data_IF_969240627230
#
_entry.id   IF_969240627230
#
_cell.length_a   1.000
_cell.length_b   1.000
_cell.length_c   1.000
_cell.angle_alpha   90.00
_cell.angle_beta   90.00
_cell.angle_gamma   90.00
#
_symmetry.space_group_name_H-M   'P 1'
#
loop_
_entity.id
_entity.type
_entity.pdbx_description
1 polymer ?
#
# COMPACT_ATOMS: atom_id res chain seq x y z
N UNK A 1 3.00 -10.30 -22.05
CA UNK A 1 3.47 -9.31 -21.57
C UNK A 1 2.44 -8.54 -20.71
N UNK A 2 3.02 -8.68 -19.19
CA UNK A 2 1.89 -8.93 -18.12
C UNK A 2 1.53 -7.46 -17.89
N UNK A 3 0.03 -6.92 -17.70
CA UNK A 3 -0.13 -5.45 -17.23
C UNK A 3 0.11 -4.84 -16.61
N UNK A 4 1.32 -3.72 -16.80
CA UNK A 4 1.23 -2.60 -15.75
C UNK A 4 0.08 -1.85 -15.86
N UNK A 5 -0.73 -2.23 -14.76
CA UNK A 5 -2.19 -1.51 -13.84
C UNK A 5 -1.42 -0.65 -13.24
N UNK A 6 -1.67 0.82 -14.01
CA UNK A 6 -1.54 1.76 -13.54
C UNK A 6 -1.95 2.00 -11.89
N UNK A 7 -0.85 2.38 -10.79
CA UNK A 7 -1.20 2.77 -10.11
C UNK A 7 -2.84 3.35 -9.81
N UNK A 8 -3.82 3.04 -9.74
CA UNK A 8 -5.13 3.94 -9.36
C UNK A 8 -4.91 4.94 -8.29
N UNK A 9 -4.62 6.19 -8.21
CA UNK A 9 -3.69 6.91 -7.37
C UNK A 9 -5.52 6.80 -6.20
N UNK A 10 -5.30 6.09 -5.26
CA UNK A 10 -5.97 5.98 -4.23
C UNK A 10 -6.40 7.74 -3.75
N UNK A 11 -7.61 7.77 -3.37
CA UNK A 11 -7.64 9.19 -2.49
C UNK A 11 -6.80 9.14 -1.17
N UNK A 12 -6.35 10.36 -1.00
CA UNK A 12 -5.54 10.96 -0.09
C UNK A 12 -6.31 9.97 1.30
N UNK A 13 -5.97 9.10 1.64
CA UNK A 13 -6.03 8.57 2.83
C UNK A 13 -5.19 8.81 4.00
N UNK A 14 -5.83 8.91 5.29
CA UNK A 14 -5.21 8.74 6.74
C UNK A 14 -4.37 7.86 6.94
N UNK A 15 -4.30 7.02 6.28
CA UNK A 15 -3.37 5.81 6.84
C UNK A 15 -2.36 5.77 5.96
N UNK A 16 -1.05 5.51 6.02
CA UNK A 16 -0.18 4.71 5.13
C UNK A 16 -0.36 3.58 4.27
N UNK A 17 0.24 3.61 3.33
CA UNK A 17 0.05 1.98 2.41
C UNK A 17 0.86 0.96 3.57
N UNK A 18 1.79 1.30 3.96
CA UNK A 18 2.35 0.54 5.27
C UNK A 18 0.97 -0.24 6.05
N UNK A 19 0.38 1.35 6.69
CA UNK A 19 -0.98 0.56 7.87
C UNK A 19 -2.00 -0.48 6.77
N UNK A 20 -1.94 0.39 5.34
CA UNK A 20 -3.19 -0.31 4.91
C UNK A 20 -3.21 -1.46 4.45
N UNK A 21 -1.94 -2.27 4.20
CA UNK A 21 -1.25 -3.72 4.12
C UNK A 21 -1.39 -4.27 5.33
N UNK A 22 -1.07 -3.87 6.69
CA UNK A 22 -1.30 -4.17 7.94
C UNK A 22 -2.31 -4.84 8.47
N UNK A 23 -3.28 -3.92 8.48
CA UNK A 23 -4.70 -3.90 8.39
C UNK A 23 -5.11 -5.06 7.30
N UNK A 24 -4.86 -5.11 6.49
CA UNK A 24 -5.18 -6.44 5.02
C UNK A 24 -4.67 -7.71 5.54
N UNK A 25 -3.48 -7.37 6.06
CA UNK A 25 -3.05 -9.13 6.61
C UNK A 25 -4.04 -9.44 7.96
N UNK A 26 -3.98 -8.75 9.01
CA UNK A 26 -5.06 -8.55 9.88
C UNK A 26 -6.54 -9.04 9.37
N UNK A 27 -7.00 -8.64 8.05
CA UNK A 27 -8.70 -9.07 7.80
C UNK A 27 -8.23 -10.16 7.11
N UNK A 28 -7.18 -10.77 6.97
CA UNK A 28 -6.89 -12.46 6.53
C UNK A 28 -7.08 -13.33 7.26
N UNK A 29 -6.72 -13.10 8.68
CA UNK A 29 -6.84 -14.20 9.75
C UNK A 29 -7.99 -13.66 10.60
N UNK A 30 -8.96 -12.93 10.83
CA UNK A 30 -10.26 -12.25 11.22
C UNK A 30 -11.20 -11.73 10.56
N UNK A 31 -12.61 -12.21 11.29
CA UNK A 31 -13.54 -11.09 9.86
C UNK A 31 -13.28 -9.63 9.54
N UNK A 32 -13.71 -9.77 8.20
CA UNK A 32 -13.70 -8.20 7.92
C UNK A 32 -13.74 -7.25 8.43
N UNK A 33 -15.19 -7.44 9.01
CA UNK A 33 -16.29 -6.66 10.04
C UNK A 33 -15.21 -6.27 11.09
N UNK A 34 -15.26 -7.01 12.13
CA UNK A 34 -14.20 -6.92 13.37
C UNK A 34 -12.68 -6.01 12.94
N UNK A 35 -12.45 -6.63 11.83
CA UNK A 35 -11.15 -5.60 11.73
C UNK A 35 -11.40 -4.26 11.20
N UNK A 36 -12.17 -3.46 10.79
CA UNK A 36 -12.85 -2.43 9.91
C UNK A 36 -13.63 -1.78 11.25
N UNK A 37 -14.17 -2.24 11.91
CA UNK A 37 -14.29 -1.70 13.30
C UNK A 37 -13.23 -1.48 14.05
N UNK A 38 -12.13 -2.33 14.29
CA UNK A 38 -10.74 -2.00 14.99
C UNK A 38 -10.44 -1.18 14.93
N UNK A 39 -10.57 -0.56 13.72
CA UNK A 39 -9.85 0.21 12.72
C UNK A 39 -10.01 1.71 12.65
N UNK A 40 -11.44 1.59 12.79
CA UNK A 40 -12.25 2.82 12.49
C UNK A 40 -12.17 3.13 10.37
N UNK A 41 -12.45 1.90 9.97
CA UNK A 41 -12.42 2.02 8.34
C UNK A 41 -13.96 1.09 8.37
N UNK A 42 -14.59 1.36 7.46
CA UNK A 42 -15.62 0.59 6.72
C UNK A 42 -15.04 -0.66 5.72
N UNK A 43 -15.47 -1.89 6.01
CA UNK A 43 -15.33 -2.89 5.08
C UNK A 43 -15.49 -2.52 3.76
N UNK A 44 -15.95 -2.19 2.83
CA UNK A 44 -15.89 -1.46 1.68
C UNK A 44 -14.11 -0.43 1.11
N UNK A 45 -14.02 -0.27 2.37
CA UNK A 45 -12.33 0.20 2.62
C UNK A 45 -11.32 -1.01 2.70
N UNK A 46 -11.96 -1.73 3.33
CA UNK A 46 -10.96 -2.83 3.43
C UNK A 46 -11.09 -3.68 1.73
N UNK A 47 -11.77 -3.93 1.61
CA UNK A 47 -12.06 -4.54 -0.25
C UNK A 47 -11.49 -3.64 -1.03
N UNK A 48 -11.36 -2.01 -0.80
CA UNK A 48 -10.40 -1.24 -1.98
C UNK A 48 -9.18 -1.63 -2.04
N UNK A 49 -8.59 -1.50 -0.82
CA UNK A 49 -7.12 -1.79 -0.78
C UNK A 49 -6.58 -3.16 -0.97
N UNK A 50 -7.40 -3.85 -1.03
CA UNK A 50 -7.54 -5.34 -1.47
C UNK A 50 -7.25 -5.66 -2.77
N UNK A 51 -7.46 -4.95 -3.53
CA UNK A 51 -8.22 -4.66 -5.21
C UNK A 51 -6.49 -3.93 -4.98
N UNK A 52 -5.49 -2.79 -4.65
CA UNK A 52 -4.38 -2.31 -5.05
C UNK A 52 -3.26 -3.17 -3.91
N UNK A 53 -3.86 -3.77 -3.02
CA UNK A 53 -2.13 -4.02 -2.19
C UNK A 53 -2.43 -6.11 -1.86
N UNK A 54 -3.39 -6.23 -2.42
CA UNK A 54 -3.89 -7.59 -1.64
C UNK A 54 -2.79 -8.67 -2.15
N UNK A 55 -1.85 -8.69 -2.78
CA UNK A 55 -0.73 -9.75 -3.26
C UNK A 55 0.47 -8.89 -2.16
N UNK A 56 0.94 -7.57 -1.47
CA UNK A 56 2.35 -6.93 -1.03
C UNK A 56 2.27 -7.12 0.65
N UNK A 57 3.13 -7.75 1.26
CA UNK A 57 3.27 -7.51 2.11
C UNK A 57 3.56 -6.19 2.96
N UNK A 58 3.57 -6.18 4.22
CA UNK A 58 4.10 -4.47 4.28
C UNK A 58 5.55 -4.40 4.12
N UNK A 59 6.52 -5.08 4.41
CA UNK A 59 7.58 -5.23 4.36
C UNK A 59 8.30 -4.90 2.57
N UNK A 60 7.15 -5.27 1.76
CA UNK A 60 7.51 -4.76 0.54
C UNK A 60 7.23 -3.64 -0.19
N UNK A 61 5.78 -3.14 0.69
CA UNK A 61 5.78 -1.88 0.70
C UNK A 61 6.80 -0.67 1.10
N UNK A 62 7.20 -1.18 2.52
CA UNK A 62 8.07 -0.40 3.25
C UNK A 62 9.97 -0.40 1.88
N UNK A 63 9.94 -1.84 1.69
CA UNK A 63 10.99 -2.12 0.58
C UNK A 63 11.19 -0.97 -0.97
N UNK A 64 10.18 -1.11 -1.33
CA UNK A 64 9.74 -0.59 -2.78
C UNK A 64 9.71 1.28 -2.23
N UNK A 65 9.10 1.71 -1.10
CA UNK A 65 9.20 3.14 -1.22
C UNK A 65 10.92 3.32 -0.80
N UNK A 66 11.48 2.85 0.12
CA UNK A 66 12.82 3.13 -0.02
C UNK A 66 13.87 3.07 -1.57
N UNK A 67 13.19 2.30 -2.08
CA UNK A 67 14.34 1.89 -3.27
C UNK A 67 13.42 3.39 -4.38
N UNK A 68 12.49 3.57 -4.15
CA UNK A 68 12.00 4.42 -4.90
C UNK A 68 12.48 5.73 -4.54
N UNK A 69 12.83 6.35 -3.23
CA UNK A 69 13.80 7.16 -2.50
C UNK A 69 14.22 7.39 -3.03
N UNK A 70 15.81 6.02 -3.10
CA UNK A 70 17.29 5.88 -3.43
C UNK A 70 16.97 6.48 -5.06
N UNK A 71 16.18 5.61 -5.65
CA UNK A 71 16.43 5.66 -7.03
C UNK A 71 16.26 7.80 -7.34
N UNK A 72 15.35 8.02 -7.17
CA UNK A 72 15.08 9.80 -7.47
C UNK A 72 16.47 10.21 -6.48
N UNK A 73 17.02 10.22 -5.63
CA UNK A 73 18.50 11.00 -5.62
C UNK A 73 19.60 10.39 -6.07
N UNK A 74 19.64 9.01 -6.58
CA UNK A 74 20.42 8.57 -7.62
C UNK A 74 20.61 9.63 -8.70
N UNK A 75 18.67 9.42 -9.54
CA UNK A 75 18.59 10.40 -10.28
C UNK A 75 19.04 11.83 -10.87
N UNK A 76 18.80 12.64 -9.38
CA UNK A 76 18.71 14.07 -9.15
C UNK A 76 20.17 14.24 -9.18
N UNK A 77 21.22 13.32 -8.88
CA UNK A 77 22.47 13.39 -8.26
C UNK A 77 23.28 13.08 -10.26
N UNK A 78 22.88 12.44 -10.83
CA UNK A 78 23.15 12.68 -12.37
C UNK A 78 22.93 13.52 -13.16
N UNK A 79 21.32 13.97 -12.76
CA UNK A 79 20.87 15.40 -13.64
C UNK A 79 21.59 16.64 -13.27
N UNK A 80 22.40 16.42 -11.80
CA UNK A 80 23.42 17.99 -11.75
C UNK A 80 24.73 17.51 -11.81
N UNK A 81 25.12 16.64 -12.87
CA UNK A 81 26.25 16.44 -13.34
C UNK A 81 26.58 16.33 -14.99
#
# INVERSE_FOLDING_TARGET
>A
MASNGEKEVMKKSRFTEEQMVTILREADKAPVAEVAKKHGVSEQTIYNWRQHFGGLEAADVKRLKQLEQENARLKKMLAER
#
